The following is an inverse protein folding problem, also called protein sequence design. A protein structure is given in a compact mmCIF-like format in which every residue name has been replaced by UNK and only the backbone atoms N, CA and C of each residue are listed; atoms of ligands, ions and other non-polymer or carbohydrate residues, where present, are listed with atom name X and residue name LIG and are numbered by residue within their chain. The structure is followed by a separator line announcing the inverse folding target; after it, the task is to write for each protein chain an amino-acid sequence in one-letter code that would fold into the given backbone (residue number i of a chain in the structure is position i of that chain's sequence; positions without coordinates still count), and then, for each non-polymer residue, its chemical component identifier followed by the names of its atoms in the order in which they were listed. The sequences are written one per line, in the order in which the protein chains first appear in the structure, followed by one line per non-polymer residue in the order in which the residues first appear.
data_IF_193314466185
#
_entry.id   IF_193314466185
#
_cell.length_a   1.000
_cell.length_b   1.000
_cell.length_c   1.000
_cell.angle_alpha   90.00
_cell.angle_beta   90.00
_cell.angle_gamma   90.00
#
_symmetry.space_group_name_H-M   'P 1'
#
loop_
_entity.id
_entity.type
_entity.pdbx_description
1 polymer ?
#
# COMPACT_ATOMS: atom_id res chain seq x y z
N UNK A 1 29.26 38.50 -36.44
CA UNK A 1 29.54 36.73 -36.68
C UNK A 1 28.86 36.22 -35.22
N UNK A 2 27.89 35.19 -35.59
CA UNK A 2 27.75 34.02 -34.51
C UNK A 2 29.18 33.42 -34.37
N UNK A 3 29.41 32.82 -33.44
CA UNK A 3 30.75 32.12 -32.82
C UNK A 3 30.27 30.79 -33.55
N UNK A 4 29.05 30.15 -33.34
CA UNK A 4 28.42 28.71 -33.63
C UNK A 4 26.60 29.33 -34.68
N UNK A 5 26.80 28.95 -35.90
CA UNK A 5 25.35 29.27 -36.33
C UNK A 5 24.65 28.44 -37.28
N UNK A 6 23.54 28.66 -38.09
CA UNK A 6 22.65 27.74 -39.07
C UNK A 6 21.26 28.42 -39.59
N UNK A 7 20.52 27.44 -40.40
CA UNK A 7 19.36 27.88 -40.26
C UNK A 7 18.72 27.35 -38.75
N UNK A 8 18.37 28.23 -38.37
CA UNK A 8 17.33 27.89 -36.63
C UNK A 8 18.19 27.19 -35.84
N UNK A 9 19.90 27.75 -36.10
CA UNK A 9 20.58 26.86 -35.21
C UNK A 9 21.50 28.07 -34.36
N UNK A 10 22.14 27.85 -32.92
CA UNK A 10 23.08 28.65 -32.63
C UNK A 10 22.86 29.33 -30.94
N UNK A 11 24.17 29.88 -30.58
CA UNK A 11 23.78 30.47 -29.19
C UNK A 11 23.54 31.91 -29.43
N UNK A 12 22.47 32.55 -29.26
CA UNK A 12 22.05 33.95 -29.10
C UNK A 12 21.88 34.73 -27.90
N UNK A 13 22.45 35.61 -27.82
CA UNK A 13 22.30 36.40 -26.75
C UNK A 13 22.91 38.19 -27.01
N UNK A 14 22.05 38.73 -26.96
CA UNK A 14 22.89 40.50 -27.60
C UNK A 14 23.58 41.24 -25.98
N UNK A 15 24.40 41.84 -26.70
CA UNK A 15 25.18 42.47 -25.76
C UNK A 15 24.37 43.48 -24.89
N UNK A 16 24.56 43.60 -23.84
CA UNK A 16 23.91 44.49 -22.82
C UNK A 16 24.17 46.34 -23.25
N UNK A 17 23.04 47.05 -23.46
CA UNK A 17 23.19 48.41 -23.75
C UNK A 17 24.40 49.27 -23.24
N UNK A 18 25.49 49.93 -23.79
CA UNK A 18 26.60 50.35 -23.39
C UNK A 18 27.82 49.24 -23.52
N UNK A 19 27.77 47.97 -23.75
CA UNK A 19 28.95 47.56 -24.22
C UNK A 19 29.29 47.38 -25.71
N UNK A 20 31.15 47.26 -25.61
CA UNK A 20 31.79 48.03 -26.31
C UNK A 20 31.91 46.81 -27.27
N UNK A 21 31.57 47.10 -28.47
CA UNK A 21 31.48 45.83 -30.01
C UNK A 21 32.80 46.21 -30.82
N UNK A 22 33.79 45.35 -31.49
CA UNK A 22 34.49 45.94 -32.79
C UNK A 22 32.86 45.70 -33.59
N UNK A 23 32.70 46.40 -34.47
CA UNK A 23 31.77 46.46 -35.71
C UNK A 23 32.59 46.37 -36.68
N UNK A 24 32.45 45.50 -37.88
CA UNK A 24 32.96 45.07 -39.02
C UNK A 24 31.60 46.11 -40.13
N UNK A 25 32.66 46.10 -41.12
CA UNK A 25 31.68 45.78 -42.32
C UNK A 25 31.89 44.79 -43.27
N UNK A 26 30.60 44.19 -43.84
CA UNK A 26 30.69 43.30 -45.02
C UNK A 26 31.20 43.21 -46.06
N UNK A 27 32.18 43.03 -46.66
CA UNK A 27 32.63 43.44 -47.73
C UNK A 27 33.46 44.61 -47.63
N UNK A 28 33.54 45.27 -46.82
CA UNK A 28 34.25 46.43 -46.36
C UNK A 28 32.86 47.34 -46.76
N UNK A 29 31.23 47.33 -47.07
CA UNK A 29 30.16 47.95 -47.46
C UNK A 29 30.10 48.65 -46.30
N UNK A 30 29.98 50.29 -45.87
CA UNK A 30 29.75 50.91 -44.86
C UNK A 30 28.01 50.61 -44.64
N UNK A 31 26.99 50.19 -45.39
CA UNK A 31 26.16 49.92 -45.58
C UNK A 31 25.69 48.72 -44.72
N UNK A 32 26.41 47.75 -44.80
CA UNK A 32 26.37 46.22 -43.94
C UNK A 32 27.19 46.20 -43.02
N UNK A 33 26.89 46.85 -41.62
CA UNK A 33 27.96 46.98 -40.77
C UNK A 33 27.31 45.25 -39.61
N UNK A 34 28.36 45.05 -39.03
CA UNK A 34 27.57 43.92 -38.01
C UNK A 34 28.87 43.46 -37.45
N UNK A 35 28.34 43.40 -35.87
CA UNK A 35 29.08 42.73 -34.99
C UNK A 35 29.87 41.70 -34.49
N UNK A 36 31.51 42.00 -34.93
CA UNK A 36 32.19 40.81 -34.89
C UNK A 36 32.79 39.96 -33.65
N UNK A 37 33.21 40.90 -32.35
CA UNK A 37 33.47 40.89 -31.09
C UNK A 37 32.87 41.47 -30.15
N UNK A 38 32.33 41.30 -29.15
CA UNK A 38 32.29 42.09 -27.61
C UNK A 38 33.63 42.32 -26.95
N UNK A 39 33.99 43.68 -26.55
CA UNK A 39 35.07 43.61 -25.89
C UNK A 39 34.65 43.56 -24.39
N UNK A 40 35.43 42.64 -23.76
CA UNK A 40 34.95 42.60 -22.02
C UNK A 40 35.59 44.17 -20.91
N UNK A 41 35.98 44.98 -22.02
CA UNK A 41 36.61 46.19 -21.04
C UNK A 41 35.31 46.60 -20.09
N UNK A 42 35.38 47.26 -18.97
CA UNK A 42 34.12 47.68 -18.15
C UNK A 42 33.12 46.64 -17.75
N UNK A 43 33.07 45.81 -17.93
CA UNK A 43 31.67 44.67 -17.55
C UNK A 43 32.64 43.64 -16.43
N UNK A 44 32.07 43.12 -15.70
CA UNK A 44 31.69 42.13 -14.36
C UNK A 44 32.03 40.73 -15.07
N UNK A 45 32.72 39.72 -15.09
CA UNK A 45 32.96 38.87 -15.94
C UNK A 45 32.39 37.87 -14.72
N UNK A 46 31.83 36.79 -14.90
CA UNK A 46 32.04 35.74 -13.72
C UNK A 46 32.95 35.45 -13.69
N UNK A 47 33.19 34.78 -12.67
CA UNK A 47 34.14 34.06 -11.95
C UNK A 47 34.59 32.85 -12.04
N UNK A 48 36.00 32.67 -12.83
CA UNK A 48 36.10 31.38 -13.85
C UNK A 48 37.18 30.95 -13.28
N UNK A 49 37.30 29.84 -12.22
CA UNK A 49 38.44 29.02 -12.10
C UNK A 49 39.15 28.29 -13.16
N UNK A 50 40.38 27.85 -12.93
CA UNK A 50 41.64 27.32 -14.44
C UNK A 50 40.88 25.81 -14.34
N UNK A 51 39.89 25.72 -16.08
CA UNK A 51 39.27 24.25 -15.91
C UNK A 51 38.19 24.70 -16.04
N UNK A 52 37.30 25.27 -14.87
CA UNK A 52 36.10 25.67 -15.42
C UNK A 52 35.52 25.75 -16.36
N UNK A 53 34.18 25.66 -17.07
CA UNK A 53 33.45 26.36 -18.23
C UNK A 53 31.82 26.88 -17.50
N UNK A 54 31.70 27.93 -17.93
CA UNK A 54 30.72 28.60 -17.73
C UNK A 54 29.55 28.96 -18.86
N UNK A 55 28.16 28.91 -18.63
CA UNK A 55 27.37 29.34 -19.47
C UNK A 55 26.05 30.09 -18.54
N UNK A 56 25.79 31.37 -18.50
CA UNK A 56 25.40 31.98 -17.38
C UNK A 56 24.78 33.13 -17.73
N UNK A 57 23.78 33.60 -17.36
CA UNK A 57 22.90 34.98 -17.10
C UNK A 57 23.39 35.71 -16.55
N UNK A 58 23.28 34.75 -15.02
CA UNK A 58 23.68 35.56 -13.47
C UNK A 58 24.62 34.80 -12.54
N UNK A 59 25.22 35.19 -11.53
CA UNK A 59 25.42 34.15 -10.81
C UNK A 59 24.76 33.19 -9.89
N UNK A 60 23.08 33.67 -10.63
CA UNK A 60 21.73 32.41 -9.78
C UNK A 60 21.64 31.81 -10.94
N UNK A 61 21.88 32.01 -11.96
CA UNK A 61 21.25 31.45 -13.47
C UNK A 61 22.46 30.97 -14.42
N UNK A 62 22.57 30.11 -13.77
CA UNK A 62 24.38 29.08 -14.69
C UNK A 62 24.07 27.59 -14.76
N UNK A 63 24.62 27.51 -16.21
CA UNK A 63 25.21 26.04 -16.34
C UNK A 63 26.52 26.37 -16.14
N UNK A 64 27.37 24.65 -15.49
CA UNK A 64 28.51 25.03 -15.24
C UNK A 64 29.33 23.39 -15.16
N UNK A 65 30.34 23.79 -15.54
CA UNK A 65 30.88 22.62 -15.70
C UNK A 65 32.17 22.51 -15.14
N UNK A 66 32.51 21.86 -14.09
CA UNK A 66 33.99 22.38 -13.32
C UNK A 66 35.06 21.49 -13.88
N UNK A 67 36.63 21.49 -13.15
CA UNK A 67 37.67 21.18 -13.69
C UNK A 67 37.53 19.58 -13.59
N UNK A 68 36.48 19.14 -13.20
CA UNK A 68 36.41 17.28 -13.12
C UNK A 68 35.34 16.73 -13.70
N UNK A 69 34.75 17.96 -14.41
CA UNK A 69 32.92 17.39 -15.29
C UNK A 69 32.14 17.35 -14.91
N UNK A 70 32.13 17.56 -13.53
CA UNK A 70 30.90 17.68 -12.59
C UNK A 70 30.00 18.51 -13.35
N UNK A 71 28.29 18.55 -13.76
CA UNK A 71 27.85 19.28 -14.21
C UNK A 71 26.88 19.78 -12.75
N UNK A 72 26.89 21.71 -13.52
CA UNK A 72 25.72 22.65 -12.33
C UNK A 72 25.11 22.98 -13.08
N UNK A 73 23.40 22.51 -13.18
CA UNK A 73 22.11 23.00 -13.58
C UNK A 73 22.06 23.82 -12.62
N UNK A 74 21.84 25.38 -12.65
CA UNK A 74 21.30 25.92 -10.83
C UNK A 74 20.76 27.28 -11.52
N UNK A 75 19.59 27.57 -10.92
CA UNK A 75 18.51 28.71 -11.28
C UNK A 75 17.75 29.11 -9.92
N UNK A 76 17.36 30.74 -10.08
CA UNK A 76 16.54 31.02 -9.34
C UNK A 76 15.28 31.00 -9.48
N UNK A 77 15.22 31.08 -11.08
CA UNK A 77 13.70 31.00 -11.63
C UNK A 77 13.21 29.63 -11.77
N UNK A 78 12.35 29.07 -12.89
CA UNK A 78 11.67 28.36 -13.04
C UNK A 78 12.77 27.24 -14.38
N UNK A 79 12.68 26.07 -14.16
CA UNK A 79 12.60 25.38 -15.07
C UNK A 79 11.58 24.62 -15.71
N UNK A 80 11.98 23.99 -16.95
CA UNK A 80 10.82 23.70 -18.03
C UNK A 80 11.10 22.28 -19.18
N UNK A 81 11.61 21.25 -18.79
CA UNK A 81 11.87 20.16 -19.68
C UNK A 81 10.58 19.68 -20.18
N UNK A 82 10.65 20.44 -21.69
CA UNK A 82 9.17 19.62 -22.86
C UNK A 82 10.13 18.57 -23.36
N UNK A 83 9.82 17.31 -24.06
CA UNK A 83 10.09 16.56 -24.67
C UNK A 83 9.08 15.40 -24.60
N UNK A 84 9.33 14.63 -25.96
CA UNK A 84 8.54 13.67 -26.36
C UNK A 84 8.71 12.51 -25.47
N UNK A 85 10.20 12.36 -25.16
CA UNK A 85 11.20 11.12 -24.67
C UNK A 85 11.99 12.12 -23.54
N UNK A 86 11.74 11.32 -22.64
CA UNK A 86 13.24 11.57 -21.28
C UNK A 86 13.43 10.82 -20.81
N UNK A 87 15.25 10.23 -20.82
CA UNK A 87 15.64 9.18 -20.65
C UNK A 87 16.41 9.41 -19.47
N UNK A 88 16.27 8.76 -17.80
CA UNK A 88 17.14 9.28 -16.89
C UNK A 88 17.97 8.07 -16.64
N UNK A 89 19.20 7.48 -16.88
CA UNK A 89 20.02 6.78 -16.19
C UNK A 89 20.92 6.91 -15.39
N UNK A 90 21.02 6.70 -14.07
CA UNK A 90 21.89 6.90 -13.26
C UNK A 90 22.34 5.55 -12.29
N UNK A 91 23.57 5.44 -11.48
CA UNK A 91 23.77 4.88 -10.85
C UNK A 91 23.03 5.27 -9.29
N UNK A 92 23.02 6.03 -8.97
CA UNK A 92 22.33 6.99 -7.82
C UNK A 92 21.83 7.71 -8.48
N UNK A 93 20.37 8.32 -7.72
CA UNK A 93 19.52 9.22 -8.16
C UNK A 93 19.45 9.66 -6.96
N UNK A 94 19.19 10.97 -6.18
CA UNK A 94 18.73 11.09 -5.19
C UNK A 94 17.84 12.98 -5.57
N UNK A 95 16.83 12.96 -4.89
CA UNK A 95 15.69 13.77 -5.22
C UNK A 95 15.30 14.33 -3.80
N UNK A 96 15.05 15.94 -3.54
CA UNK A 96 14.85 16.50 -2.69
C UNK A 96 13.82 17.32 -2.59
N UNK A 97 12.73 17.25 -2.24
CA UNK A 97 11.57 18.47 -2.43
C UNK A 97 10.92 19.31 -1.16
N UNK A 98 10.59 20.37 -1.20
CA UNK A 98 9.28 21.05 -0.13
C UNK A 98 8.31 20.24 -0.08
N UNK A 99 7.78 19.87 -1.71
CA UNK A 99 6.23 19.65 -1.77
C UNK A 99 6.96 18.96 -3.55
N UNK A 100 6.19 17.73 -3.91
CA UNK A 100 5.92 17.02 -5.05
C UNK A 100 4.51 16.03 -5.32
N UNK A 101 4.37 17.11 -6.58
CA UNK A 101 2.86 16.51 -6.91
C UNK A 101 3.74 15.79 -8.39
N UNK A 102 2.72 14.29 -8.61
CA UNK A 102 3.10 13.47 -10.26
C UNK A 102 1.52 13.52 -10.58
N UNK A 103 1.58 13.98 -11.98
CA UNK A 103 0.15 13.69 -12.78
C UNK A 103 0.80 12.75 -14.03
N UNK A 104 -0.03 11.15 -14.25
CA UNK A 104 0.07 10.67 -15.31
C UNK A 104 -1.43 10.48 -15.71
N UNK A 105 -1.46 10.80 -16.91
CA UNK A 105 -2.60 10.47 -17.60
C UNK A 105 -2.97 9.42 -17.81
N UNK A 106 -2.44 8.56 -18.01
CA UNK A 106 -2.60 6.35 -18.84
C UNK A 106 -1.81 5.96 -17.65
N UNK A 107 -0.64 5.03 -17.72
CA UNK A 107 -0.43 4.02 -16.85
C UNK A 107 1.40 4.43 -15.94
N UNK A 108 1.77 4.24 -14.55
CA UNK A 108 2.41 4.48 -13.80
C UNK A 108 2.88 3.24 -13.47
N UNK A 109 3.75 2.37 -14.16
CA UNK A 109 4.97 1.12 -13.17
C UNK A 109 5.60 1.68 -12.60
N UNK A 110 6.20 0.95 -11.53
CA UNK A 110 7.38 1.18 -10.94
C UNK A 110 7.70 -0.59 -10.74
N UNK A 111 9.05 -0.83 -11.02
CA UNK A 111 9.86 -2.06 -10.94
C UNK A 111 10.97 -2.01 -9.19
N UNK A 112 10.95 -2.51 -8.69
CA UNK A 112 12.01 -2.20 -8.25
C UNK A 112 12.88 -4.08 -7.81
N UNK A 113 14.13 -3.76 -8.10
CA UNK A 113 14.90 -5.36 -7.94
C UNK A 113 14.82 -5.23 -6.75
N UNK A 114 15.12 -4.68 -5.80
CA UNK A 114 15.59 -4.99 -4.30
C UNK A 114 14.34 -4.02 -3.02
N UNK A 115 14.40 -3.34 -2.56
CA UNK A 115 13.16 -3.20 -0.84
C UNK A 115 12.76 -2.26 -1.86
N UNK A 116 11.73 -1.65 -1.65
CA UNK A 116 10.75 -0.59 -1.75
C UNK A 116 10.16 -0.09 -0.20
N UNK A 117 10.63 1.07 -0.05
CA UNK A 117 10.30 1.96 1.11
C UNK A 117 9.41 2.94 0.93
N UNK A 118 8.50 2.81 1.68
CA UNK A 118 7.46 3.83 1.46
C UNK A 118 7.04 4.39 2.95
N UNK A 119 7.70 5.82 3.38
CA UNK A 119 7.15 6.29 5.37
C UNK A 119 6.70 8.27 4.85
N UNK A 120 5.17 7.88 5.61
CA UNK A 120 5.03 8.81 6.12
C UNK A 120 4.55 9.51 7.51
N UNK A 121 5.02 10.53 8.07
CA UNK A 121 5.40 11.09 9.01
C UNK A 121 3.26 11.32 9.30
N UNK A 122 2.41 12.01 8.74
CA UNK A 122 1.20 11.98 8.74
C UNK A 122 0.16 11.39 8.44
N UNK A 123 0.01 11.07 6.89
CA UNK A 123 -0.66 9.79 6.67
C UNK A 123 -0.76 9.13 5.55
N UNK A 124 -0.60 7.91 5.12
CA UNK A 124 -1.00 7.41 3.93
C UNK A 124 -2.05 7.36 3.49
N UNK A 125 -2.12 7.80 2.34
CA UNK A 125 -4.04 7.49 1.57
C UNK A 125 -3.50 6.62 0.33
N UNK A 126 -4.14 5.26 0.47
CA UNK A 126 -4.13 4.83 -1.37
C UNK A 126 -5.84 4.72 -1.63
N UNK A 127 -6.06 5.36 -2.47
CA UNK A 127 -7.78 5.30 -2.86
C UNK A 127 -7.35 4.60 -4.45
N UNK A 128 -8.42 3.81 -4.75
CA UNK A 128 -8.58 3.61 -5.96
C UNK A 128 -10.05 3.70 -6.28
N UNK A 129 -10.74 4.37 -8.02
CA UNK A 129 -11.93 3.93 -7.98
C UNK A 129 -12.25 2.82 -8.80
N UNK A 130 -11.39 2.00 -9.14
CA UNK A 130 -11.93 0.15 -9.54
C UNK A 130 -11.38 -0.02 -8.41
N UNK A 131 -10.78 -1.58 -8.66
CA UNK A 131 -10.17 -2.60 -7.70
C UNK A 131 -8.44 -1.97 -7.15
N UNK A 132 -8.26 -2.31 -6.18
CA UNK A 132 -7.18 -2.35 -5.21
C UNK A 132 -6.41 -4.06 -4.81
N UNK A 133 -5.64 -4.12 -5.49
CA UNK A 133 -4.95 -5.84 -4.77
C UNK A 133 -3.33 -5.37 -4.05
N UNK A 134 -3.33 -6.27 -3.04
CA UNK A 134 -2.52 -6.16 -2.18
C UNK A 134 -1.79 -7.62 -2.21
N UNK A 135 -0.55 -7.92 -2.53
CA UNK A 135 -1.09 -9.73 -2.75
C UNK A 135 1.10 -9.63 -2.02
N UNK A 136 1.45 -10.41 -1.58
CA UNK A 136 2.78 -10.72 -1.07
C UNK A 136 2.42 -12.69 -1.28
N UNK A 137 4.04 -12.93 -1.82
CA UNK A 137 4.22 -14.28 -1.74
C UNK A 137 4.58 -15.09 -0.91
N UNK A 138 5.39 -14.04 0.37
CA UNK A 138 5.14 -14.57 1.68
C UNK A 138 4.24 -14.03 2.64
N UNK A 139 4.77 -13.69 3.51
CA UNK A 139 3.93 -13.09 4.55
C UNK A 139 3.26 -11.77 4.41
N UNK A 140 2.23 -11.21 4.60
CA UNK A 140 1.50 -9.66 4.67
C UNK A 140 1.58 -9.51 6.45
N UNK A 141 1.97 -8.65 6.40
CA UNK A 141 1.50 -7.86 7.67
C UNK A 141 0.60 -6.24 7.63
N UNK A 142 -0.66 -6.55 8.68
CA UNK A 142 -0.89 -5.24 8.95
C UNK A 142 -1.59 -5.02 10.46
N UNK A 143 -0.80 -3.74 10.63
CA UNK A 143 -0.86 -3.75 12.20
C UNK A 143 -0.77 -1.98 12.53
N UNK A 144 -1.53 -2.08 13.61
CA UNK A 144 -2.27 -0.76 13.69
C UNK A 144 -1.70 -0.30 15.28
N UNK A 145 -1.33 1.18 15.93
CA UNK A 145 -1.43 1.31 17.40
C UNK A 145 -2.97 1.38 17.95
N UNK A 146 -4.10 1.38 17.40
CA UNK A 146 -5.48 1.89 18.04
C UNK A 146 -6.54 1.13 17.26
N UNK A 147 -6.70 1.71 15.93
CA UNK A 147 -7.99 0.64 15.14
C UNK A 147 -7.52 0.24 14.14
N UNK A 148 -8.00 -1.33 13.89
CA UNK A 148 -8.16 -1.22 12.33
C UNK A 148 -9.72 -1.30 12.26
N UNK A 149 -9.88 -0.47 11.30
CA UNK A 149 -11.41 -1.00 10.34
C UNK A 149 -11.56 -1.13 9.44
N UNK A 150 -12.12 -2.29 9.18
CA UNK A 150 -12.28 -2.87 7.62
C UNK A 150 -14.28 -3.41 7.72
N UNK A 151 -14.45 -2.51 6.54
CA UNK A 151 -16.24 -2.54 6.22
C UNK A 151 -16.02 -2.90 4.69
N UNK A 152 -16.83 -3.56 4.27
CA UNK A 152 -17.42 -4.48 3.79
C UNK A 152 -18.70 -4.14 2.86
N UNK A 153 -19.29 -3.82 1.82
CA UNK A 153 -20.55 -3.67 1.71
C UNK A 153 -21.11 -4.33 0.84
N UNK A 154 -20.58 -5.89 0.68
CA UNK A 154 -21.59 -6.94 0.31
C UNK A 154 -20.99 -8.06 0.71
N UNK A 155 -19.66 -8.43 0.44
CA UNK A 155 -19.15 -9.75 1.01
C UNK A 155 -17.75 -9.60 1.15
N UNK A 156 -17.63 -10.23 2.61
CA UNK A 156 -16.46 -10.74 2.92
C UNK A 156 -16.00 -11.82 2.91
N UNK A 157 -15.12 -12.16 2.12
CA UNK A 157 -14.50 -13.34 2.26
C UNK A 157 -13.05 -13.65 2.68
N UNK A 158 -12.42 -14.54 3.23
CA UNK A 158 -11.70 -14.90 3.81
C UNK A 158 -11.51 -16.15 4.32
N UNK A 159 -10.61 -16.92 3.72
CA UNK A 159 -10.00 -18.62 3.58
C UNK A 159 -8.82 -18.49 3.90
N UNK A 160 -8.42 -19.56 5.05
CA UNK A 160 -6.96 -20.12 5.58
C UNK A 160 -7.21 -21.52 5.11
N UNK A 161 -5.65 -21.59 4.71
CA UNK A 161 -5.28 -23.16 4.22
C UNK A 161 -4.82 -23.81 5.80
N UNK A 162 -4.31 -23.45 6.40
CA UNK A 162 -4.27 -23.39 7.84
C UNK A 162 -5.28 -23.47 8.90
N UNK A 163 -4.44 -22.61 9.93
CA UNK A 163 -5.15 -22.42 11.49
C UNK A 163 -5.36 -20.82 11.41
N UNK A 164 -6.74 -20.74 11.88
CA UNK A 164 -6.97 -19.29 12.10
C UNK A 164 -7.14 -19.37 13.32
N UNK A 165 -6.30 -18.08 14.21
CA UNK A 165 -6.30 -17.94 15.06
C UNK A 165 -6.56 -16.54 15.37
N UNK A 166 -7.74 -16.29 16.61
CA UNK A 166 -8.27 -15.26 17.31
C UNK A 166 -8.15 -15.02 18.02
N UNK A 167 -7.60 -13.83 18.23
CA UNK A 167 -7.39 -13.82 20.42
C UNK A 167 -8.27 -12.14 20.61
N UNK A 168 -8.89 -12.42 21.50
CA UNK A 168 -9.88 -11.61 21.88
C UNK A 168 -9.78 -11.17 23.44
N UNK A 169 -9.19 -10.24 23.71
CA UNK A 169 -9.12 -9.66 25.31
C UNK A 169 -10.31 -8.93 25.93
N UNK A 170 -11.02 -8.21 24.77
CA UNK A 170 -12.07 -7.66 24.81
C UNK A 170 -13.56 -8.38 24.44
N UNK A 171 -14.59 -7.97 24.26
CA UNK A 171 -15.64 -8.93 23.67
C UNK A 171 -15.17 -8.48 22.13
N UNK A 172 -15.70 -10.02 22.24
CA UNK A 172 -16.41 -10.75 20.37
C UNK A 172 -17.76 -10.58 20.62
N UNK A 173 -18.39 -9.72 19.71
CA UNK A 173 -19.82 -9.84 19.11
C UNK A 173 -19.99 -10.11 17.63
N UNK A 174 -20.57 -11.10 17.76
CA UNK A 174 -20.86 -11.67 16.15
C UNK A 174 -22.54 -11.22 16.13
N UNK A 175 -22.95 -10.57 15.42
CA UNK A 175 -24.59 -10.33 14.75
C UNK A 175 -24.71 -10.96 13.76
N UNK A 176 -25.97 -11.87 12.92
CA UNK A 176 -26.01 -12.11 12.07
C UNK A 176 -27.30 -11.68 11.92
N UNK A 177 -27.97 -11.23 10.91
CA UNK A 177 -29.44 -11.00 10.54
C UNK A 177 -30.54 -11.62 10.48
N UNK A 178 -30.07 -13.23 9.66
CA UNK A 178 -30.54 -14.18 9.34
C UNK A 178 -30.19 -15.64 9.99
N UNK A 179 -29.13 -16.25 10.01
CA UNK A 179 -28.03 -17.41 10.64
C UNK A 179 -26.51 -17.10 10.66
N UNK A 180 -26.24 -17.95 12.24
CA UNK A 180 -24.85 -18.25 12.12
C UNK A 180 -24.35 -19.20 11.83
N UNK A 181 -23.84 -19.77 11.15
CA UNK A 181 -23.31 -21.10 10.77
C UNK A 181 -22.01 -21.66 11.12
N UNK A 182 -22.11 -22.38 12.17
CA UNK A 182 -20.66 -22.58 12.73
C UNK A 182 -20.42 -24.09 12.51
N UNK A 183 -19.71 -24.61 11.52
CA UNK A 183 -19.59 -26.50 11.43
C UNK A 183 -18.08 -26.41 11.53
N UNK A 184 -17.82 -27.52 12.53
CA UNK A 184 -16.60 -28.18 12.42
C UNK A 184 -17.06 -29.95 12.54
N UNK A 185 -15.88 -31.03 12.30
CA UNK A 185 -16.26 -32.00 12.38
C UNK A 185 -16.30 -32.59 14.61
N UNK A 186 -15.71 -31.78 15.18
CA UNK A 186 -15.58 -31.40 16.42
C UNK A 186 -15.82 -29.68 17.06
N UNK A 187 -16.64 -30.06 18.06
CA UNK A 187 -17.11 -28.29 18.73
C UNK A 187 -16.71 -28.38 20.07
N UNK A 188 -16.33 -27.03 20.03
CA UNK A 188 -15.91 -26.90 21.56
C UNK A 188 -16.70 -25.14 21.76
N UNK A 189 -17.99 -25.20 22.57
CA UNK A 189 -18.17 -23.71 23.18
C UNK A 189 -18.10 -23.58 24.89
N UNK A 190 -17.94 -22.87 25.07
CA UNK A 190 -17.70 -22.46 26.78
C UNK A 190 -15.99 -22.01 26.97
N UNK A 191 -15.55 -22.83 28.07
CA UNK A 191 -14.24 -22.33 28.26
C UNK A 191 -13.57 -23.93 28.74
N UNK A 192 -12.10 -23.54 29.10
CA UNK A 192 -11.20 -24.63 28.59
C UNK A 192 -11.88 -26.10 29.19
N UNK A 193 -12.32 -25.87 30.90
CA UNK A 193 -12.61 -26.59 30.85
C UNK A 193 -14.82 -27.25 31.00
N UNK A 194 -14.87 -26.35 30.48
CA UNK A 194 -16.55 -26.82 30.52
C UNK A 194 -16.95 -26.10 29.09
N UNK A 195 -17.11 -27.43 28.04
CA UNK A 195 -17.56 -27.41 26.76
C UNK A 195 -19.49 -27.61 27.06
N UNK A 196 -19.93 -26.68 26.45
CA UNK A 196 -21.90 -26.73 26.38
C UNK A 196 -22.26 -28.15 25.92
N UNK A 197 -21.76 -28.12 24.43
CA UNK A 197 -22.04 -29.64 24.38
C UNK A 197 -21.62 -30.96 24.78
N UNK A 198 -20.88 -31.07 25.78
CA UNK A 198 -20.46 -32.07 26.62
C UNK A 198 -21.40 -32.04 27.91
N UNK A 199 -21.91 -31.04 28.38
CA UNK A 199 -23.10 -30.64 29.67
C UNK A 199 -24.26 -31.29 28.88
N UNK A 200 -24.99 -30.85 27.59
CA UNK A 200 -25.67 -31.34 26.92
C UNK A 200 -25.55 -32.88 26.57
N UNK A 201 -24.87 -33.59 26.02
CA UNK A 201 -24.21 -35.05 26.45
C UNK A 201 -24.86 -35.82 27.73
N UNK A 202 -24.17 -34.74 28.81
CA UNK A 202 -24.33 -35.41 30.04
C UNK A 202 -25.86 -35.37 30.59
N UNK A 203 -26.37 -33.98 29.89
CA UNK A 203 -27.95 -34.23 30.57
C UNK A 203 -29.29 -35.06 29.60
N UNK A 204 -28.40 -35.58 28.20
CA UNK A 204 -29.23 -36.68 27.37
C UNK A 204 -28.78 -37.74 28.35
N UNK A 205 -27.57 -38.10 28.81
CA UNK A 205 -27.73 -39.57 29.11
C UNK A 205 -28.03 -39.91 30.46
N UNK A 206 -28.18 -38.44 31.23
CA UNK A 206 -29.07 -38.31 32.36
C UNK A 206 -31.26 -38.79 32.54
N UNK A 207 -30.94 -37.92 31.01
CA UNK A 207 -32.72 -38.30 30.83
C UNK A 207 -33.04 -39.91 30.38
N UNK A 208 -31.81 -40.29 29.78
CA UNK A 208 -32.27 -41.93 29.51
C UNK A 208 -32.19 -42.55 30.65
N UNK A 209 -31.00 -42.43 31.67
CA UNK A 209 -30.87 -43.49 32.83
C UNK A 209 -32.69 -43.15 33.51
N UNK A 210 -33.08 -42.12 33.69
CA UNK A 210 -33.98 -41.34 34.34
C UNK A 210 -35.66 -41.97 33.92
N UNK A 211 -35.42 -41.96 32.27
CA UNK A 211 -36.76 -42.83 31.12
C UNK A 211 -36.72 -44.15 32.16
N UNK A 212 -34.93 -44.56 31.78
CA UNK A 212 -35.28 -46.46 31.87
C UNK A 212 -35.48 -46.63 33.89
N UNK A 213 -34.93 -45.79 34.62
CA UNK A 213 -35.54 -46.00 35.92
C UNK A 213 -36.94 -45.60 36.24
N UNK A 214 -37.52 -44.96 35.58
CA UNK A 214 -39.39 -44.69 35.50
C UNK A 214 -40.08 -45.88 35.03
N UNK A 215 -39.32 -46.49 33.84
CA UNK A 215 -39.81 -47.26 33.01
C UNK A 215 -39.73 -49.01 33.59
N UNK A 216 -39.29 -48.94 34.89
CA UNK A 216 -39.00 -50.12 35.95
C UNK A 216 -39.42 -49.27 37.58
N UNK A 217 -40.03 -48.82 37.30
CA UNK A 217 -40.51 -48.24 38.65
C UNK A 217 -41.45 -49.10 39.23
N UNK A 218 -41.44 -49.42 40.92
CA UNK A 218 -42.58 -50.41 41.42
C UNK A 218 -42.79 -49.83 42.64
N UNK A 219 -43.94 -50.29 42.89
CA UNK A 219 -44.47 -49.34 44.88
C UNK A 219 -44.88 -50.99 45.38
N UNK A 220 -43.97 -51.35 45.68
CA UNK A 220 -44.34 -52.99 46.77
C UNK A 220 -44.22 -53.87 45.27
N UNK A 221 -45.09 -54.66 45.25
CA UNK A 221 -45.55 -55.68 44.61
C UNK A 221 -46.51 -55.91 43.43
N UNK A 222 -46.68 -54.16 42.85
CA UNK A 222 -47.46 -53.63 41.90
C UNK A 222 -46.64 -54.09 40.96
N UNK A 223 -47.54 -54.32 39.81
CA UNK A 223 -47.24 -54.16 38.17
C UNK A 223 -46.19 -53.00 38.04
N UNK A 224 -45.37 -52.93 36.86
CA UNK A 224 -44.46 -51.74 36.33
C UNK A 224 -45.93 -51.05 35.75
N UNK A 225 -45.17 -49.86 35.26
CA UNK A 225 -46.35 -48.22 35.14
C UNK A 225 -46.68 -49.10 34.12
N UNK A 226 -47.90 -48.82 33.69
CA UNK A 226 -48.73 -49.06 32.29
C UNK A 226 -48.18 -48.56 31.19
N UNK A 227 -47.55 -47.29 31.16
CA UNK A 227 -46.37 -46.81 30.24
C UNK A 227 -45.14 -46.53 30.31
N UNK A 228 -45.02 -48.08 30.63
CA UNK A 228 -43.58 -48.42 30.80
C UNK A 228 -42.57 -48.57 29.67
N UNK A 229 -43.18 -49.08 28.68
CA UNK A 229 -43.09 -49.10 27.14
C UNK A 229 -42.75 -48.18 26.56
N UNK A 230 -43.31 -47.05 27.00
CA UNK A 230 -42.98 -45.56 26.36
C UNK A 230 -41.84 -45.00 26.86
N UNK A 231 -41.67 -44.85 28.02
CA UNK A 231 -40.50 -44.54 28.74
C UNK A 231 -39.22 -45.44 28.38
N UNK A 232 -38.99 -46.67 28.16
CA UNK A 232 -38.15 -47.17 27.19
C UNK A 232 -37.86 -46.67 26.02
N UNK A 233 -38.88 -46.24 25.40
CA UNK A 233 -38.85 -46.13 23.70
C UNK A 233 -37.83 -44.23 23.66
N UNK A 234 -38.71 -43.43 24.91
CA UNK A 234 -38.02 -42.58 25.15
C UNK A 234 -36.58 -42.47 25.76
N UNK A 235 -35.86 -43.64 26.47
CA UNK A 235 -34.38 -43.51 26.73
C UNK A 235 -34.02 -44.47 25.36
N UNK A 236 -34.68 -44.96 24.41
CA UNK A 236 -33.98 -44.89 23.40
C UNK A 236 -33.74 -43.94 22.68
N UNK A 237 -34.02 -43.00 22.45
CA UNK A 237 -34.45 -41.76 21.93
C UNK A 237 -33.45 -40.89 22.08
N UNK A 238 -33.45 -40.51 23.70
CA UNK A 238 -32.14 -39.71 24.19
C UNK A 238 -30.78 -40.64 23.97
N UNK A 239 -30.76 -41.69 23.95
CA UNK A 239 -29.40 -42.60 24.00
C UNK A 239 -29.37 -41.92 22.37
N UNK A 240 -30.00 -42.58 21.31
CA UNK A 240 -29.39 -42.20 20.49
C UNK A 240 -29.23 -40.74 19.54
N UNK A 241 -29.86 -39.84 20.41
CA UNK A 241 -29.26 -37.84 20.26
C UNK A 241 -27.97 -37.91 20.52
N UNK A 242 -27.84 -38.15 21.84
CA UNK A 242 -26.51 -38.20 22.79
C UNK A 242 -25.10 -38.82 21.96
N UNK A 243 -25.62 -39.87 20.95
CA UNK A 243 -24.55 -40.60 19.99
C UNK A 243 -23.99 -39.54 19.08
N UNK A 244 -25.09 -39.13 18.22
CA UNK A 244 -25.09 -37.81 17.27
C UNK A 244 -24.72 -36.81 17.92
N UNK A 245 -24.85 -36.16 19.25
CA UNK A 245 -23.99 -34.99 19.54
C UNK A 245 -22.41 -35.17 19.99
N UNK A 246 -22.21 -36.34 21.04
CA UNK A 246 -21.00 -36.78 21.39
C UNK A 246 -19.99 -36.97 19.60
N UNK A 247 -20.53 -37.39 18.81
CA UNK A 247 -19.67 -37.77 17.63
C UNK A 247 -19.32 -36.07 17.21
N UNK A 248 -19.88 -35.33 17.55
CA UNK A 248 -19.45 -33.54 17.28
C UNK A 248 -19.38 -33.12 18.13
N UNK A 249 -18.91 -33.23 19.49
CA UNK A 249 -18.27 -32.83 20.74
C UNK A 249 -16.72 -32.99 20.88
N UNK A 250 -16.22 -32.18 21.18
CA UNK A 250 -14.20 -32.30 21.07
C UNK A 250 -14.67 -32.69 22.78
#
# INVERSE_FOLDING_TARGET
PMPVGGDEMGFFAFPEEGTQVVVCFAYGLPNKPYIQTILPHGLTLPKLPKGDQVWQHSDAVQQRVDADGNWLRKTDGKIQDQATEREVEAMTNAERFQSHTRTVDDHSSESVGGVKKIEALGALKLLSGGSASLAAVDDLHQATGRDLNLVVGQKHNATVGGDMHEQIKGLRKSVAGINQHLVAPKNHVGSESVNIFKVLCDTLDLIEQMATQIAGHVHGSSPVPANAAAFSADALKAAALARSLKAVTS
#
